data_IF_934692404573
#
_entry.id   IF_934692404573
#
_cell.length_a   1.000
_cell.length_b   1.000
_cell.length_c   1.000
_cell.angle_alpha   90.00
_cell.angle_beta   90.00
_cell.angle_gamma   90.00
#
_symmetry.space_group_name_H-M   'P 1'
#
loop_
_entity.id
_entity.type
_entity.pdbx_description
1 polymer ?
#
# COMPACT_ATOMS: atom_id res chain seq x y z
N UNK A 1 -49.09 14.98 33.05
CA UNK A 1 -47.90 14.56 34.07
C UNK A 1 -47.35 13.75 32.95
N UNK A 2 -46.45 13.60 31.62
CA UNK A 2 -45.88 12.74 31.16
C UNK A 2 -44.90 12.64 31.05
N UNK A 3 -44.14 11.54 31.71
CA UNK A 3 -42.37 11.17 31.76
C UNK A 3 -42.14 11.35 30.68
N UNK A 4 -40.94 12.54 30.37
CA UNK A 4 -39.66 11.69 29.43
C UNK A 4 -39.32 11.06 29.85
N UNK A 5 -38.81 9.67 29.53
CA UNK A 5 -37.94 8.81 28.96
C UNK A 5 -36.72 9.54 28.57
N UNK A 6 -35.67 9.62 28.96
CA UNK A 6 -34.33 10.35 28.47
C UNK A 6 -33.45 8.50 28.20
N UNK A 7 -33.85 8.02 27.15
CA UNK A 7 -33.22 6.88 27.48
C UNK A 7 -31.72 7.38 26.82
N UNK A 8 -30.92 7.91 27.19
CA UNK A 8 -29.01 8.06 26.70
C UNK A 8 -28.42 6.75 26.60
N UNK A 9 -28.74 5.68 25.44
CA UNK A 9 -27.53 4.63 25.73
C UNK A 9 -26.16 5.32 25.31
N UNK A 10 -25.98 5.70 26.48
CA UNK A 10 -24.07 5.76 26.38
C UNK A 10 -23.75 4.80 25.81
N UNK A 11 -22.99 4.77 24.34
CA UNK A 11 -22.35 3.76 23.97
C UNK A 11 -20.76 3.50 24.24
N UNK A 12 -20.60 2.54 25.10
CA UNK A 12 -19.25 1.88 25.72
C UNK A 12 -18.79 2.52 24.30
N UNK A 13 -17.08 3.73 24.50
CA UNK A 13 -15.98 3.74 23.39
C UNK A 13 -15.84 2.19 23.12
N UNK A 14 -16.05 2.11 22.11
CA UNK A 14 -14.87 0.35 21.26
C UNK A 14 -14.01 0.90 21.07
N UNK A 15 -12.93 -0.15 22.07
CA UNK A 15 -11.42 0.08 22.14
C UNK A 15 -10.71 0.62 20.52
N UNK A 16 -9.79 1.67 20.43
CA UNK A 16 -9.38 1.98 19.59
C UNK A 16 -8.90 1.04 18.27
N UNK A 17 -8.69 1.12 17.33
CA UNK A 17 -8.12 0.11 16.36
C UNK A 17 -6.58 1.12 15.82
N UNK A 18 -5.12 0.25 15.55
CA UNK A 18 -4.18 0.83 15.57
C UNK A 18 -3.93 0.63 14.37
N UNK A 19 -3.52 1.09 13.54
CA UNK A 19 -3.12 1.51 11.87
C UNK A 19 -1.94 1.77 12.13
N UNK A 20 -0.80 1.05 11.52
CA UNK A 20 0.66 1.56 11.47
C UNK A 20 0.95 1.55 9.78
N UNK A 21 1.76 2.38 9.33
CA UNK A 21 2.16 2.69 8.26
C UNK A 21 1.27 3.88 8.01
N UNK A 22 0.79 4.62 8.55
CA UNK A 22 -0.56 6.02 8.06
C UNK A 22 0.41 6.60 6.81
N UNK A 23 1.47 7.00 6.92
CA UNK A 23 2.11 7.71 6.08
C UNK A 23 2.02 7.07 4.77
N UNK A 24 1.80 6.10 4.25
CA UNK A 24 2.02 5.09 3.06
C UNK A 24 0.59 5.63 2.54
N UNK A 25 0.50 4.95 0.79
CA UNK A 25 -0.43 5.19 0.39
C UNK A 25 -1.79 4.25 0.76
N UNK A 26 -1.89 2.80 1.00
CA UNK A 26 -2.60 2.07 1.58
C UNK A 26 -3.19 2.50 2.91
N UNK A 27 -2.05 2.65 3.52
CA UNK A 27 -2.41 3.39 5.15
C UNK A 27 -3.85 4.63 5.60
N UNK A 28 -3.00 5.75 4.32
CA UNK A 28 -3.91 6.86 4.33
C UNK A 28 -5.22 6.52 4.04
N UNK A 29 -5.75 5.53 3.29
CA UNK A 29 -6.62 5.22 2.79
C UNK A 29 -7.50 4.52 3.47
N UNK A 30 -6.89 3.32 4.61
CA UNK A 30 -7.58 2.71 5.34
C UNK A 30 -7.56 3.73 6.37
N UNK A 31 -6.85 4.57 7.24
CA UNK A 31 -7.60 5.25 8.23
C UNK A 31 -8.82 6.33 8.06
N UNK A 32 -8.54 7.27 6.80
CA UNK A 32 -10.08 7.62 6.43
C UNK A 32 -11.46 7.17 6.32
N UNK A 33 -11.37 5.63 5.49
CA UNK A 33 -12.47 4.64 5.95
C UNK A 33 -12.90 4.43 7.09
N UNK A 34 -11.63 3.99 7.79
CA UNK A 34 -12.09 3.77 9.77
C UNK A 34 -12.81 4.95 10.41
N UNK A 35 -12.20 6.11 10.07
CA UNK A 35 -13.13 7.24 10.51
C UNK A 35 -14.28 7.84 9.82
N UNK A 36 -14.13 7.10 8.57
CA UNK A 36 -15.89 7.74 7.46
C UNK A 36 -16.80 6.30 8.38
N UNK A 37 -16.32 5.19 9.08
CA UNK A 37 -17.16 4.41 9.23
C UNK A 37 -17.35 4.49 10.47
N UNK A 38 -16.99 5.39 11.62
CA UNK A 38 -17.31 5.70 12.82
C UNK A 38 -16.22 5.36 14.06
N UNK A 39 -15.16 4.54 13.40
CA UNK A 39 -14.20 4.03 14.19
C UNK A 39 -12.94 4.95 14.85
N UNK A 40 -12.85 4.67 16.38
CA UNK A 40 -11.90 5.09 16.89
C UNK A 40 -10.27 4.72 16.01
N UNK A 41 -9.73 5.30 15.66
CA UNK A 41 -8.56 5.25 15.32
C UNK A 41 -7.13 5.98 16.15
N UNK A 42 -5.83 4.60 16.28
CA UNK A 42 -4.80 5.32 17.09
C UNK A 42 -3.68 4.95 15.24
N UNK A 43 -3.05 5.96 15.80
CA UNK A 43 -2.23 6.16 14.59
C UNK A 43 -0.59 5.97 14.86
N UNK A 44 0.33 4.99 14.46
CA UNK A 44 1.64 5.28 14.89
C UNK A 44 2.40 5.66 13.90
N UNK A 45 2.92 6.92 14.44
CA UNK A 45 3.66 7.50 13.53
C UNK A 45 5.68 8.08 13.72
N UNK A 46 6.23 8.05 13.01
CA UNK A 46 7.93 8.26 13.36
C UNK A 46 8.18 9.53 13.39
N UNK A 47 8.61 10.19 14.73
CA UNK A 47 9.02 11.34 14.09
C UNK A 47 9.60 12.27 13.20
N UNK A 48 10.48 11.47 12.41
CA UNK A 48 11.17 12.58 11.62
C UNK A 48 10.67 12.05 10.02
N UNK A 49 9.59 12.16 9.72
CA UNK A 49 9.08 12.13 8.94
C UNK A 49 7.58 13.16 8.73
N UNK A 50 7.32 14.16 7.67
CA UNK A 50 6.24 14.60 7.43
C UNK A 50 4.89 13.70 7.17
N UNK A 51 4.23 14.08 8.22
CA UNK A 51 2.75 13.35 8.45
C UNK A 51 1.76 14.46 8.24
N UNK A 52 1.74 15.15 6.58
CA UNK A 52 0.70 15.29 6.12
C UNK A 52 -0.56 14.06 6.03
N UNK A 53 -0.21 12.64 5.36
CA UNK A 53 -1.24 11.88 5.68
C UNK A 53 -2.51 12.11 6.38
N UNK A 54 -1.99 12.78 7.69
CA UNK A 54 -2.98 12.69 9.14
C UNK A 54 -3.34 13.54 9.62
N UNK A 55 -3.03 14.85 8.74
CA UNK A 55 -3.37 16.28 9.06
C UNK A 55 -5.06 16.67 8.50
N UNK A 56 -5.54 16.90 9.85
CA UNK A 56 -7.11 16.96 9.72
C UNK A 56 -7.73 16.07 10.29
N UNK A 57 -7.02 14.88 10.49
CA UNK A 57 -7.79 13.38 10.81
C UNK A 57 -8.07 13.64 12.68
N UNK A 58 -9.42 13.20 13.16
CA UNK A 58 -9.49 13.26 14.37
C UNK A 58 -8.80 11.72 14.54
N UNK A 59 -7.39 11.15 15.13
CA UNK A 59 -6.90 9.78 15.28
C UNK A 59 -6.26 10.42 16.55
N UNK A 60 -5.88 9.37 17.46
CA UNK A 60 -5.26 9.39 18.52
C UNK A 60 -3.67 9.08 17.56
N UNK A 61 -2.58 10.03 17.87
CA UNK A 61 -1.43 10.10 17.29
C UNK A 61 -0.16 9.46 19.03
N UNK A 62 0.53 8.01 18.22
CA UNK A 62 1.16 7.81 18.93
C UNK A 62 2.57 7.54 18.24
N UNK A 63 3.73 8.15 18.63
CA UNK A 63 4.68 8.25 17.82
C UNK A 63 5.80 7.18 18.78
N UNK A 64 6.35 6.37 17.36
CA UNK A 64 7.67 5.11 17.88
C UNK A 64 8.28 5.04 16.50
N UNK A 65 8.89 4.10 16.86
CA UNK A 65 9.53 3.15 15.56
C UNK A 65 9.25 1.41 15.74
N UNK A 66 8.22 0.36 15.24
CA UNK A 66 8.57 -0.49 15.21
C UNK A 66 9.46 -1.40 15.23
N UNK A 67 11.02 -1.07 15.02
CA UNK A 67 11.87 -1.52 15.43
C UNK A 67 12.21 -1.81 16.78
N UNK A 68 12.03 -1.22 17.83
CA UNK A 68 11.55 -0.65 19.62
C UNK A 68 10.35 -1.58 19.86
N UNK A 69 10.50 -2.74 20.19
CA UNK A 69 9.59 -2.92 21.04
C UNK A 69 8.93 -2.30 22.33
N UNK A 70 9.13 -1.70 22.72
CA UNK A 70 8.54 -0.71 23.57
C UNK A 70 7.92 0.18 23.53
N UNK A 71 7.98 0.92 22.04
CA UNK A 71 7.14 1.14 21.20
C UNK A 71 6.35 0.67 20.61
N UNK A 72 6.32 -0.24 20.22
CA UNK A 72 5.29 -1.23 20.01
C UNK A 72 4.19 -1.49 21.02
N UNK A 73 5.07 -1.90 22.40
CA UNK A 73 3.90 -2.19 23.75
C UNK A 73 2.97 -1.19 23.80
N UNK A 74 3.78 0.34 23.61
CA UNK A 74 2.86 1.61 24.01
C UNK A 74 1.45 2.08 22.48
N UNK A 75 2.02 1.78 21.57
CA UNK A 75 1.10 1.86 20.41
C UNK A 75 0.08 0.75 20.22
N UNK A 76 0.26 -0.44 20.87
CA UNK A 76 -0.98 -1.95 20.60
C UNK A 76 -1.70 -1.00 22.22
N UNK A 77 -1.15 -0.95 22.95
CA UNK A 77 -2.23 -1.15 24.76
C UNK A 77 -3.33 -0.55 24.27
N UNK A 78 -4.09 -1.21 24.72
CA UNK A 78 -5.82 -0.80 24.76
C UNK A 78 -6.64 -0.98 23.44
N UNK A 79 -5.70 -1.55 22.51
CA UNK A 79 -6.36 -1.48 21.24
C UNK A 79 -7.00 -2.99 20.82
N UNK A 80 -8.35 -3.13 20.37
CA UNK A 80 -8.83 -4.55 20.19
C UNK A 80 -7.94 -5.23 18.51
N UNK A 81 -8.04 -4.34 17.71
CA UNK A 81 -7.82 -4.71 16.24
C UNK A 81 -6.49 -3.86 15.95
N UNK A 82 -6.03 -4.28 15.04
CA UNK A 82 -4.80 -3.89 14.36
C UNK A 82 -4.81 -3.88 13.08
N UNK A 83 -4.32 -3.12 12.34
CA UNK A 83 -4.08 -3.13 10.64
C UNK A 83 -3.10 -2.88 10.20
N UNK A 84 -1.62 -3.92 10.31
CA UNK A 84 -0.27 -3.60 9.70
C UNK A 84 -0.02 -3.15 8.76
N UNK A 85 0.21 -1.98 8.28
CA UNK A 85 0.46 -1.57 6.65
C UNK A 85 1.53 -0.67 6.41
N UNK A 86 3.12 -1.11 7.60
CA UNK A 86 4.05 0.04 8.22
C UNK A 86 4.74 -1.43 6.87
N UNK A 87 5.68 -0.72 5.88
CA UNK A 87 6.88 -1.22 5.42
C UNK A 87 7.62 -0.25 4.70
N UNK A 88 8.85 -0.79 4.72
CA UNK A 88 10.27 -0.16 3.83
C UNK A 88 10.10 -1.34 2.70
N UNK A 89 9.26 -0.46 1.81
CA UNK A 89 9.42 -0.77 0.01
C UNK A 89 10.59 -0.56 -0.74
N UNK A 90 10.94 -1.51 -1.18
CA UNK A 90 12.32 -1.16 -2.23
C UNK A 90 12.17 -1.85 -3.57
N UNK A 91 12.69 -1.63 -4.50
CA UNK A 91 13.10 -2.50 -5.98
C UNK A 91 14.79 -1.81 -5.84
N UNK A 92 15.63 -1.76 -5.26
CA UNK A 92 16.80 -1.71 -4.93
C UNK A 92 17.15 -3.44 -4.42
N UNK A 93 18.21 -3.52 -4.88
CA UNK A 93 18.95 -4.41 -4.11
C UNK A 93 19.88 -3.91 -2.83
N UNK A 94 20.34 -2.55 -3.38
CA UNK A 94 21.50 -1.87 -2.48
C UNK A 94 22.46 -2.82 -2.06
N UNK A 95 23.02 -1.52 -1.00
CA UNK A 95 24.17 -2.63 -0.28
C UNK A 95 23.77 -3.24 1.05
N UNK A 96 24.65 -3.73 2.01
CA UNK A 96 24.07 -4.25 3.23
C UNK A 96 23.13 -3.48 4.33
N UNK A 97 24.05 -2.05 4.35
CA UNK A 97 23.25 -1.54 5.26
C UNK A 97 21.38 -1.32 4.75
N UNK A 98 21.46 -1.06 3.22
CA UNK A 98 19.66 -0.90 3.00
C UNK A 98 19.27 -2.58 3.02
N UNK A 99 19.87 -3.36 2.71
CA UNK A 99 19.05 -5.07 2.79
C UNK A 99 18.76 -4.97 4.64
N UNK A 100 19.91 -4.60 5.93
CA UNK A 100 19.57 -4.57 6.90
C UNK A 100 18.27 -4.10 7.20
N UNK A 101 18.28 -2.35 6.62
CA UNK A 101 17.58 -1.32 7.13
C UNK A 101 16.03 -2.17 6.73
N UNK A 102 15.94 -2.63 5.12
CA UNK A 102 14.57 -3.69 4.99
C UNK A 102 14.28 -4.79 6.31
N UNK A 103 14.67 -5.65 6.50
CA UNK A 103 14.74 -6.62 7.13
C UNK A 103 14.32 -5.67 8.50
N UNK A 104 15.25 -4.96 9.29
CA UNK A 104 15.12 -3.97 10.64
C UNK A 104 13.59 -4.07 10.64
N UNK A 105 13.00 -3.10 9.60
CA UNK A 105 11.68 -2.50 9.43
C UNK A 105 11.07 -3.01 9.18
N UNK A 106 11.30 -3.88 8.24
CA UNK A 106 9.54 -5.28 7.68
C UNK A 106 9.60 -6.19 8.68
N UNK A 107 11.01 -6.92 9.08
CA UNK A 107 10.66 -8.28 10.26
C UNK A 107 10.57 -7.93 11.05
N UNK A 108 11.39 -7.12 11.88
CA UNK A 108 11.79 -6.89 13.40
C UNK A 108 10.57 -6.20 13.85
N UNK A 109 10.18 -4.86 12.62
CA UNK A 109 9.54 -4.18 12.74
C UNK A 109 7.87 -5.25 13.25
N UNK A 110 7.64 -6.43 12.16
CA UNK A 110 6.53 -6.82 12.63
C UNK A 110 6.62 -8.01 13.61
N UNK A 111 7.36 -8.43 13.75
CA UNK A 111 8.07 -9.48 15.22
C UNK A 111 7.28 -8.56 16.28
N UNK A 112 7.90 -7.24 16.64
CA UNK A 112 7.57 -6.65 17.47
C UNK A 112 6.56 -6.46 18.21
N UNK A 113 5.73 -5.94 16.59
CA UNK A 113 4.19 -5.50 16.79
C UNK A 113 3.60 -6.78 17.01
N UNK A 114 3.69 -7.99 16.46
CA UNK A 114 3.03 -9.32 16.90
C UNK A 114 3.31 -9.82 18.33
N UNK A 115 4.37 -9.51 18.67
CA UNK A 115 4.39 -10.10 20.08
C UNK A 115 3.99 -8.58 21.07
N UNK A 116 4.01 -7.58 21.19
CA UNK A 116 3.19 -6.12 21.66
C UNK A 116 1.49 -6.86 21.99
N UNK A 117 1.36 -7.32 20.36
CA UNK A 117 -0.34 -7.64 19.99
C UNK A 117 -0.81 -8.83 20.99
N UNK A 118 0.33 -9.89 21.09
CA UNK A 118 0.27 -11.27 22.26
C UNK A 118 -0.17 -10.73 23.38
N UNK A 119 0.61 -10.13 23.71
CA UNK A 119 1.69 -9.22 25.17
C UNK A 119 0.26 -9.12 25.37
N UNK A 120 -0.47 -7.94 24.26
CA UNK A 120 -1.98 -6.88 25.12
C UNK A 120 -2.94 -7.81 24.42
N UNK A 121 -3.17 -9.17 24.20
CA UNK A 121 -4.71 -9.55 24.07
C UNK A 121 -4.95 -9.22 23.21
N UNK A 122 -4.51 -8.72 22.25
CA UNK A 122 -5.30 -8.07 20.69
C UNK A 122 -6.37 -9.17 19.81
N UNK A 123 -7.43 -8.80 19.93
CA UNK A 123 -8.57 -9.81 19.32
C UNK A 123 -7.74 -10.31 17.64
N UNK A 124 -7.24 -9.33 16.64
CA UNK A 124 -7.25 -9.63 15.86
C UNK A 124 -6.08 -8.51 15.16
N UNK A 125 -5.13 -9.17 14.38
CA UNK A 125 -4.00 -8.54 13.15
C UNK A 125 -3.87 -8.71 11.89
N UNK A 126 -4.46 -7.98 11.42
CA UNK A 126 -4.46 -7.52 9.72
C UNK A 126 -3.35 -7.55 9.54
N UNK A 127 -2.46 -7.95 8.43
CA UNK A 127 -1.08 -7.65 8.01
C UNK A 127 -0.74 -7.70 6.80
N UNK A 128 -0.56 -6.22 6.21
CA UNK A 128 -0.34 -6.37 4.91
C UNK A 128 0.89 -7.11 4.18
N UNK A 129 0.23 -8.28 3.31
CA UNK A 129 1.60 -8.69 2.61
C UNK A 129 1.54 -8.26 1.66
N UNK A 130 2.37 -9.07 0.21
CA UNK A 130 2.50 -8.49 -0.75
C UNK A 130 2.97 -9.80 -1.54
N UNK A 131 2.20 -9.00 -3.26
CA UNK A 131 2.09 -10.17 -3.82
C UNK A 131 3.89 -10.51 -4.92
N UNK A 132 4.38 -9.98 -4.35
CA UNK A 132 5.64 -10.03 -4.34
C UNK A 132 6.50 -11.22 -4.10
N UNK A 133 5.95 -11.52 -2.94
CA UNK A 133 6.03 -13.14 -1.84
C UNK A 133 5.59 -13.72 -1.98
N UNK A 134 4.33 -14.08 -3.16
CA UNK A 134 3.44 -15.33 -3.47
C UNK A 134 4.40 -15.81 -4.93
N UNK A 135 4.24 -17.13 -4.33
CA UNK A 135 5.49 -17.93 -5.82
C UNK A 135 4.69 -17.41 -7.05
N UNK A 136 5.45 -18.41 -7.95
CA UNK A 136 4.80 -18.49 -9.41
C UNK A 136 5.51 -19.56 -10.04
N UNK A 137 5.14 -20.14 -11.35
CA UNK A 137 5.55 -21.06 -11.90
C UNK A 137 6.65 -20.57 -12.33
N UNK A 138 7.80 -21.25 -12.71
CA UNK A 138 9.04 -21.14 -13.49
C UNK A 138 9.01 -21.27 -14.76
N UNK A 139 8.22 -21.97 -15.36
CA UNK A 139 8.20 -22.46 -16.50
C UNK A 139 7.30 -21.97 -17.47
N UNK A 140 6.17 -21.02 -16.32
CA UNK A 140 5.61 -19.99 -16.98
C UNK A 140 5.29 -19.01 -15.90
N UNK A 141 6.19 -18.38 -15.61
CA UNK A 141 5.78 -17.07 -15.08
C UNK A 141 4.29 -16.35 -15.11
N UNK A 142 3.45 -16.21 -16.14
CA UNK A 142 2.28 -15.96 -16.78
C UNK A 142 1.46 -16.33 -16.13
N UNK A 143 1.11 -17.91 -15.94
CA UNK A 143 0.43 -18.55 -15.14
C UNK A 143 0.10 -17.82 -13.94
N UNK A 144 -1.49 -17.66 -13.77
CA UNK A 144 -1.97 -17.55 -12.33
C UNK A 144 -1.22 -17.86 -11.19
N UNK A 145 -0.86 -16.75 -10.49
CA UNK A 145 -0.31 -17.27 -9.09
C UNK A 145 -1.55 -17.53 -8.14
N UNK A 146 -1.77 -18.35 -7.18
CA UNK A 146 -2.54 -18.31 -5.80
C UNK A 146 -1.91 -18.51 -4.76
N UNK A 147 -2.44 -18.29 -3.47
CA UNK A 147 -1.72 -18.32 -1.92
C UNK A 147 -1.46 -20.00 -1.48
N UNK A 148 -1.70 -20.27 -2.31
CA UNK A 148 -0.67 -21.72 -2.30
C UNK A 148 0.58 -22.36 -3.08
N UNK A 149 0.83 -20.69 -3.99
CA UNK A 149 2.18 -20.83 -4.66
C UNK A 149 3.33 -20.74 -3.75
N UNK A 150 4.51 -21.31 -3.91
CA UNK A 150 5.61 -21.46 -2.85
C UNK A 150 6.60 -20.61 -3.47
N UNK A 151 7.74 -19.57 -2.33
CA UNK A 151 8.12 -18.49 -3.05
C UNK A 151 9.17 -19.21 -3.35
N UNK A 152 10.02 -19.29 -4.85
CA UNK A 152 11.14 -19.44 -5.32
C UNK A 152 11.82 -18.20 -6.41
N UNK A 153 12.95 -18.89 -6.79
CA UNK A 153 14.32 -19.20 -5.85
C UNK A 153 14.69 -17.55 -4.89
N UNK A 154 15.36 -18.04 -3.67
CA UNK A 154 15.69 -17.28 -3.10
C UNK A 154 16.87 -15.91 -3.58
N UNK A 155 17.48 -16.78 -4.56
CA UNK A 155 19.01 -16.31 -4.80
C UNK A 155 18.94 -15.15 -5.59
N UNK A 156 17.44 -14.80 -6.90
CA UNK A 156 17.33 -14.14 -7.65
C UNK A 156 16.13 -13.07 -7.44
N UNK A 157 15.76 -12.83 -5.73
CA UNK A 157 14.66 -12.22 -5.59
C UNK A 157 15.37 -10.89 -4.97
N UNK A 158 14.36 -10.05 -4.97
CA UNK A 158 14.89 -8.33 -4.13
C UNK A 158 14.90 -8.79 -2.55
N UNK A 159 15.51 -8.00 -1.93
CA UNK A 159 15.74 -8.03 -0.47
C UNK A 159 14.38 -7.56 0.42
N UNK A 160 13.53 -6.76 -0.40
CA UNK A 160 11.75 -6.32 -0.25
C UNK A 160 11.19 -7.41 -0.41
N UNK A 161 11.39 -8.28 -1.32
CA UNK A 161 10.41 -10.04 -1.74
C UNK A 161 10.65 -11.07 -0.32
N UNK A 162 11.80 -10.42 -0.56
CA UNK A 162 12.18 -11.57 0.91
C UNK A 162 12.18 -11.37 2.26
N UNK A 163 12.11 -10.30 2.23
CA UNK A 163 11.44 -9.40 3.67
C UNK A 163 10.12 -9.67 3.82
N UNK A 164 9.10 -9.53 2.78
CA UNK A 164 7.78 -10.06 3.04
C UNK A 164 7.65 -11.64 3.01
N UNK A 165 8.07 -12.63 2.52
CA UNK A 165 8.38 -13.60 2.85
C UNK A 165 8.62 -13.81 4.41
N UNK A 166 9.73 -13.57 4.39
CA UNK A 166 9.84 -13.56 6.04
C UNK A 166 8.75 -13.14 7.37
N UNK A 167 8.10 -12.34 6.78
CA UNK A 167 6.83 -11.19 7.35
C UNK A 167 5.94 -11.98 7.35
N UNK A 168 5.51 -13.04 5.99
CA UNK A 168 4.05 -14.21 6.35
C UNK A 168 5.08 -15.06 7.18
N UNK A 169 5.94 -15.87 7.67
CA UNK A 169 6.51 -16.74 8.06
C UNK A 169 6.34 -16.42 10.04
N UNK A 170 6.72 -14.79 10.51
CA UNK A 170 6.37 -14.03 11.57
C UNK A 170 4.92 -14.42 11.50
N UNK A 171 4.30 -13.91 10.62
CA UNK A 171 2.74 -14.42 11.04
C UNK A 171 2.19 -15.58 11.56
N UNK A 172 3.10 -16.81 10.36
CA UNK A 172 2.33 -18.06 11.18
C UNK A 172 3.21 -18.35 12.57
N UNK A 173 4.11 -17.66 12.75
CA UNK A 173 4.74 -18.35 14.55
C UNK A 173 3.56 -17.42 15.38
N UNK A 174 3.38 -16.49 15.05
CA UNK A 174 2.42 -15.76 16.16
C UNK A 174 1.06 -16.34 16.22
N UNK A 175 0.36 -17.06 15.02
CA UNK A 175 -0.60 -17.91 14.93
C UNK A 175 -0.63 -19.02 15.79
N UNK A 176 0.55 -19.75 15.86
CA UNK A 176 0.90 -21.06 16.59
C UNK A 176 1.34 -20.34 17.85
N UNK A 177 1.51 -19.13 18.21
CA UNK A 177 1.66 -18.63 19.43
C UNK A 177 0.19 -18.16 20.36
N UNK A 178 -1.01 -18.56 19.26
CA UNK A 178 -2.40 -18.30 19.56
C UNK A 178 -2.90 -17.05 19.39
N UNK A 179 -2.29 -16.32 18.36
CA UNK A 179 -2.22 -14.92 17.91
C UNK A 179 -3.64 -14.68 16.87
N UNK A 180 -4.56 -14.22 16.78
CA UNK A 180 -5.29 -14.21 15.44
C UNK A 180 -4.74 -13.04 14.64
N UNK A 181 -3.88 -14.03 13.61
CA UNK A 181 -3.39 -12.84 12.39
C UNK A 181 -3.88 -13.51 11.11
N UNK A 182 -4.58 -12.50 10.18
CA UNK A 182 -4.21 -12.94 8.60
C UNK A 182 -3.80 -11.52 7.82
N UNK A 183 -3.14 -12.38 6.65
CA UNK A 183 -2.60 -11.32 5.56
C UNK A 183 -3.43 -11.05 4.69
N UNK A 184 -3.52 -9.63 4.88
CA UNK A 184 -4.18 -9.16 3.15
C UNK A 184 -2.77 -9.23 2.16
N UNK A 185 -3.01 -9.97 1.25
CA UNK A 185 -1.89 -9.74 0.03
C UNK A 185 -2.07 -8.49 -1.18
N UNK A 186 -1.47 -7.77 -0.92
CA UNK A 186 -1.45 -6.58 -2.02
C UNK A 186 -0.79 -6.89 -3.01
N UNK A 187 -1.49 -6.27 -4.49
CA UNK A 187 -1.10 -5.99 -5.69
C UNK A 187 -0.55 -4.31 -5.49
N UNK A 188 -0.07 -4.04 -6.83
CA UNK A 188 0.44 -2.65 -7.19
C UNK A 188 -0.80 -1.31 -7.33
N UNK A 189 -0.66 -1.03 -5.53
CA UNK A 189 -1.69 -0.01 -5.41
C UNK A 189 -1.57 1.11 -6.21
N UNK A 190 -3.19 1.50 -6.81
CA UNK A 190 -3.40 2.67 -7.28
C UNK A 190 -4.83 3.44 -7.08
N UNK A 191 -4.85 4.60 -6.80
CA UNK A 191 -5.78 5.70 -6.09
C UNK A 191 -5.28 7.25 -5.48
N UNK A 192 -6.34 7.36 -5.15
CA UNK A 192 -5.64 8.44 -4.00
C UNK A 192 -5.16 9.03 -3.01
N UNK A 193 -4.98 10.28 -2.22
CA UNK A 193 -4.81 10.02 -1.01
C UNK A 193 -3.13 9.28 -0.99
N UNK A 194 -2.12 9.75 -1.84
CA UNK A 194 -0.81 9.14 -2.17
C UNK A 194 -0.33 10.05 -1.79
N UNK A 195 0.05 10.84 -0.33
CA UNK A 195 0.40 11.79 0.23
C UNK A 195 2.06 11.75 -0.09
N UNK A 196 3.06 10.82 -0.16
CA UNK A 196 4.56 10.41 -0.69
C UNK A 196 3.71 9.65 -1.91
N UNK A 197 4.17 10.50 -2.89
CA UNK A 197 4.01 9.43 -4.17
C UNK A 197 4.69 8.07 -4.03
N UNK A 198 3.91 7.22 -4.31
CA UNK A 198 4.57 5.70 -4.83
C UNK A 198 4.95 6.08 -5.92
N UNK A 199 5.64 4.87 -6.03
CA UNK A 199 6.63 4.61 -7.67
C UNK A 199 5.40 4.54 -8.96
N UNK A 200 4.21 4.65 -8.52
CA UNK A 200 2.90 4.32 -9.54
C UNK A 200 2.59 6.15 -9.62
N UNK A 201 2.23 6.59 -8.51
CA UNK A 201 2.06 8.25 -8.67
C UNK A 201 2.59 8.56 -9.00
N UNK A 202 3.96 8.86 -8.95
CA UNK A 202 5.36 9.15 -9.67
C UNK A 202 5.25 9.05 -10.63
N UNK A 203 4.95 7.87 -11.52
CA UNK A 203 4.82 7.46 -13.31
C UNK A 203 3.86 8.32 -13.49
N UNK A 204 2.76 8.49 -12.97
CA UNK A 204 1.49 8.94 -13.27
C UNK A 204 1.70 10.77 -13.74
N UNK A 205 2.38 11.68 -12.58
CA UNK A 205 2.91 12.83 -12.62
C UNK A 205 4.10 12.96 -13.59
N UNK A 206 4.68 11.71 -13.96
CA UNK A 206 5.67 12.28 -14.84
C UNK A 206 5.51 11.94 -16.07
N UNK A 207 4.52 10.73 -16.63
CA UNK A 207 3.56 11.11 -17.66
C UNK A 207 3.25 12.47 -18.21
N UNK A 208 2.47 12.74 -16.90
CA UNK A 208 1.08 13.77 -17.22
C UNK A 208 2.25 15.48 -17.34
N UNK A 209 2.86 15.28 -16.97
CA UNK A 209 4.20 16.42 -16.50
C UNK A 209 5.12 16.46 -18.09
N UNK A 210 4.94 15.17 -18.81
CA UNK A 210 5.61 14.91 -19.46
C UNK A 210 7.44 14.86 -19.76
N UNK A 211 7.85 14.53 -18.24
CA UNK A 211 8.80 13.27 -17.97
C UNK A 211 9.49 12.29 -18.28
N UNK A 212 8.38 11.12 -18.21
CA UNK A 212 8.45 9.73 -18.93
C UNK A 212 8.99 9.77 -19.92
N UNK A 213 9.99 9.22 -20.45
CA UNK A 213 10.76 9.96 -22.00
C UNK A 213 10.86 7.98 -22.59
N UNK A 214 10.59 6.83 -21.41
CA UNK A 214 10.64 5.50 -22.19
C UNK A 214 9.97 4.46 -21.16
N UNK A 215 9.39 3.51 -21.89
CA UNK A 215 8.96 2.07 -21.33
C UNK A 215 9.12 1.37 -21.88
N UNK A 216 8.90 0.17 -21.05
CA UNK A 216 9.07 -0.98 -21.35
C UNK A 216 7.89 -2.14 -21.58
N UNK A 217 8.15 -2.98 -22.49
CA UNK A 217 6.85 -4.34 -22.88
C UNK A 217 7.14 -4.92 -21.23
N UNK A 218 5.75 -5.27 -20.35
CA UNK A 218 5.36 -5.82 -19.39
C UNK A 218 4.29 -5.48 -18.70
N UNK A 219 3.86 -5.79 -17.48
CA UNK A 219 2.56 -6.16 -17.32
C UNK A 219 2.64 -6.33 -15.87
N UNK A 220 1.64 -5.87 -14.68
CA UNK A 220 1.93 -5.82 -13.44
C UNK A 220 0.15 -6.17 -13.18
N UNK A 221 -0.15 -6.87 -11.62
CA UNK A 221 -1.28 -6.94 -11.14
C UNK A 221 -1.41 -5.86 -10.35
N UNK A 222 -2.62 -4.68 -10.55
CA UNK A 222 -2.81 -3.70 -9.75
C UNK A 222 -4.49 -4.01 -8.92
N UNK A 223 -4.07 -2.84 -7.96
CA UNK A 223 -5.35 -3.19 -7.29
C UNK A 223 -6.08 -1.91 -6.80
N UNK A 224 -7.09 -1.16 -6.66
CA UNK A 224 -7.12 0.13 -6.45
C UNK A 224 -7.23 0.13 -5.02
N UNK A 225 -6.81 1.27 -4.47
CA UNK A 225 -6.91 1.82 -2.83
C UNK A 225 -7.97 1.32 -2.52
N UNK A 226 -9.06 2.00 -2.59
CA UNK A 226 -10.38 1.32 -2.37
C UNK A 226 -10.38 0.12 -2.22
N UNK A 227 -10.44 -0.86 -3.12
CA UNK A 227 -10.62 -2.59 -3.34
C UNK A 227 -9.38 -3.11 -2.71
N UNK A 228 -8.33 -2.75 -2.27
CA UNK A 228 -7.32 -3.29 -0.91
C UNK A 228 -7.26 -2.79 0.36
N UNK A 229 -8.07 -1.34 0.66
CA UNK A 229 -8.85 -1.27 1.98
C UNK A 229 -9.98 -2.14 2.38
N UNK A 230 -11.12 -2.48 1.17
CA UNK A 230 -12.01 -3.33 1.50
C UNK A 230 -11.43 -4.35 1.71
N UNK A 231 -10.88 -5.07 1.17
CA UNK A 231 -9.85 -5.97 1.67
C UNK A 231 -9.32 -6.55 2.99
N UNK A 232 -8.47 -5.45 3.17
CA UNK A 232 -8.19 -5.44 4.70
C UNK A 232 -9.54 -5.65 6.05
N UNK A 233 -10.65 -4.86 5.72
CA UNK A 233 -11.81 -4.57 6.67
C UNK A 233 -12.55 -6.25 6.00
N UNK A 234 -12.78 -6.85 5.19
CA UNK A 234 -12.82 -8.32 4.48
C UNK A 234 -12.07 -9.05 5.40
N UNK A 235 -10.76 -9.21 5.59
CA UNK A 235 -9.85 -10.00 6.37
C UNK A 235 -10.05 -9.70 7.94
N UNK A 236 -10.27 -8.52 8.54
CA UNK A 236 -10.42 -8.18 9.81
C UNK A 236 -11.83 -8.90 10.56
N UNK A 237 -12.77 -8.64 9.08
CA UNK A 237 -14.23 -9.35 9.23
C UNK A 237 -14.36 -10.86 9.19
N UNK A 238 -14.39 -11.46 8.77
CA UNK A 238 -13.80 -13.12 7.91
C UNK A 238 -12.79 -13.98 7.88
N UNK A 239 -12.07 -12.75 7.57
CA UNK A 239 -10.56 -13.77 7.34
C UNK A 239 -10.37 -15.36 8.12
N UNK A 240 -9.85 -16.09 7.61
CA UNK A 240 -9.38 -17.26 8.41
C UNK A 240 -7.96 -17.14 9.42
N UNK A 241 -8.04 -17.54 10.45
CA UNK A 241 -6.54 -17.43 11.54
C UNK A 241 -6.11 -17.95 10.75
N UNK A 242 -4.68 -17.56 10.02
CA UNK A 242 -3.32 -18.24 9.51
C UNK A 242 -3.44 -18.07 8.06
N UNK A 243 -4.25 -17.51 7.80
CA UNK A 243 -5.01 -17.71 5.86
C UNK A 243 -4.09 -16.30 5.36
N UNK A 244 -3.53 -16.48 3.90
CA UNK A 244 -3.35 -14.65 2.94
C UNK A 244 -4.42 -15.24 2.29
N UNK A 245 -4.78 -14.21 1.79
CA UNK A 245 -5.54 -13.77 1.00
C UNK A 245 -4.89 -12.70 -0.57
N UNK A 246 -5.03 -12.84 -1.55
CA UNK A 246 -4.68 -12.36 -2.22
C UNK A 246 -5.47 -11.18 -3.38
N UNK A 247 -5.26 -10.08 -3.06
CA UNK A 247 -6.47 -8.48 -3.52
C UNK A 247 -5.50 -8.24 -4.46
N UNK A 248 -6.14 -8.05 -6.01
CA UNK A 248 -6.12 -7.52 -7.37
C UNK A 248 -7.50 -6.77 -7.96
N UNK A 249 -7.44 -5.79 -8.39
CA UNK A 249 -8.23 -5.53 -9.51
C UNK A 249 -8.36 -5.86 -10.70
N UNK A 250 -7.27 -5.42 -11.21
CA UNK A 250 -6.73 -6.08 -12.96
C UNK A 250 -5.26 -5.94 -12.90
N UNK A 251 -5.22 -6.97 -14.02
CA UNK A 251 -3.70 -7.53 -14.67
C UNK A 251 -4.10 -5.98 -16.02
N UNK A 252 -3.03 -5.23 -16.21
CA UNK A 252 -2.40 -4.45 -17.26
C UNK A 252 -1.44 -4.76 -17.94
N UNK A 253 -1.49 -4.37 -18.77
CA UNK A 253 0.10 -4.16 -20.01
C UNK A 253 0.90 -2.74 -19.30
N UNK A 254 1.98 -2.27 -19.34
CA UNK A 254 2.09 -1.36 -19.29
C UNK A 254 1.96 0.16 -20.10
N UNK A 255 1.47 -0.49 -21.34
CA UNK A 255 0.85 0.71 -22.59
C UNK A 255 -0.88 0.81 -22.25
N UNK A 256 -1.57 -0.32 -21.86
CA UNK A 256 -2.76 0.26 -21.72
C UNK A 256 -2.65 1.04 -20.14
N UNK A 257 -2.14 0.41 -18.94
CA UNK A 257 -1.48 1.54 -17.79
C UNK A 257 -1.45 3.22 -18.75
N UNK A 258 -0.63 3.48 -19.23
CA UNK A 258 -0.12 4.53 -20.17
C UNK A 258 -1.73 5.06 -20.71
N UNK A 259 -2.18 4.63 -21.78
CA UNK A 259 -3.69 4.85 -22.20
C UNK A 259 -4.64 5.31 -21.50
N UNK A 260 -4.72 4.60 -20.44
CA UNK A 260 -5.59 5.10 -19.14
C UNK A 260 -5.06 6.76 -18.64
N UNK A 261 -3.93 6.63 -18.80
CA UNK A 261 -2.93 7.92 -18.37
C UNK A 261 -3.61 9.17 -19.20
N UNK A 262 -3.53 9.04 -20.24
CA UNK A 262 -3.61 9.63 -21.43
C UNK A 262 -4.97 9.92 -21.32
N UNK A 263 -5.86 9.06 -21.37
CA UNK A 263 -7.40 9.27 -21.18
C UNK A 263 -8.25 10.40 -20.35
N UNK A 264 -7.40 10.11 -19.06
CA UNK A 264 -7.87 10.71 -18.12
C UNK A 264 -6.85 12.26 -17.99
N UNK A 265 -5.88 12.27 -18.47
CA UNK A 265 -5.35 13.38 -18.16
C UNK A 265 -5.59 14.51 -19.59
N UNK A 266 -6.02 13.66 -20.39
CA UNK A 266 -5.67 14.32 -21.55
C UNK A 266 -4.84 15.15 -22.58
N UNK A 267 -3.28 14.32 -22.03
CA UNK A 267 -1.99 14.07 -22.47
C UNK A 267 -1.24 13.58 -22.82
N UNK A 268 -1.22 13.61 -24.30
CA UNK A 268 -0.56 12.55 -24.72
C UNK A 268 1.44 12.70 -24.18
N UNK A 269 1.61 11.22 -23.89
CA UNK A 269 2.81 11.31 -23.74
C UNK A 269 3.58 10.66 -25.13
N UNK A 270 4.88 11.58 -25.14
CA UNK A 270 5.58 11.31 -26.48
C UNK A 270 7.00 10.00 -25.53
N UNK A 271 6.35 9.25 -25.24
CA UNK A 271 7.15 7.90 -24.44
C UNK A 271 7.48 7.15 -25.45
N UNK A 272 8.64 6.16 -25.46
CA UNK A 272 9.12 5.76 -26.42
C UNK A 272 9.44 4.22 -25.95
N UNK A 273 8.83 3.10 -26.56
CA UNK A 273 9.13 1.83 -26.09
C UNK A 273 10.30 1.16 -26.70
N UNK A 274 11.11 0.66 -25.47
CA UNK A 274 12.28 0.28 -25.49
C UNK A 274 12.43 -1.38 -25.46
N UNK A 275 13.20 -2.07 -25.81
CA UNK A 275 13.22 -3.02 -25.85
C UNK A 275 13.74 -3.47 -24.17
N UNK A 276 13.26 -4.48 -23.73
CA UNK A 276 13.21 -4.45 -22.00
C UNK A 276 15.25 -4.88 -21.48
N UNK A 277 15.71 -5.42 -22.92
CA UNK A 277 17.27 -6.30 -22.51
C UNK A 277 17.79 -4.68 -22.72
N UNK A 278 17.96 -3.69 -23.43
CA UNK A 278 18.53 -2.44 -23.57
C UNK A 278 18.23 -1.34 -22.25
N UNK A 279 17.28 -1.86 -21.66
CA UNK A 279 16.79 -0.90 -20.76
C UNK A 279 17.41 -1.73 -19.20
N UNK A 280 18.12 -2.81 -19.61
CA UNK A 280 18.31 -3.75 -18.28
C UNK A 280 19.52 -3.26 -18.27
N UNK A 281 20.36 -3.19 -19.45
CA UNK A 281 21.43 -3.10 -19.83
C UNK A 281 21.89 -1.78 -18.79
N UNK A 282 20.94 -0.79 -19.30
CA UNK A 282 21.55 0.90 -18.90
C UNK A 282 20.65 1.22 -17.83
N UNK A 283 20.13 0.25 -17.21
CA UNK A 283 19.92 0.22 -15.63
C UNK A 283 20.54 -0.50 -14.61
N UNK A 284 21.65 -1.65 -15.13
CA UNK A 284 22.55 -1.79 -14.33
C UNK A 284 23.77 -0.90 -14.54
N UNK A 285 24.53 -0.30 -15.74
CA UNK A 285 25.28 0.62 -15.56
C UNK A 285 24.40 1.67 -14.80
N UNK A 286 23.47 2.31 -14.52
CA UNK A 286 22.90 3.40 -13.94
C UNK A 286 22.84 3.02 -12.69
N UNK A 287 22.49 1.95 -12.30
CA UNK A 287 22.13 1.94 -10.21
C UNK A 287 23.86 1.39 -10.11
N UNK A 288 24.64 0.73 -10.77
CA UNK A 288 26.32 0.88 -9.84
C UNK A 288 26.65 2.65 -10.05
N UNK A 289 27.00 2.54 -11.02
CA UNK A 289 27.32 4.12 -10.94
C UNK A 289 25.92 5.36 -9.89
N UNK A 290 25.41 5.38 -9.59
CA UNK A 290 24.34 5.87 -8.85
C UNK A 290 24.43 5.25 -7.11
N UNK A 291 24.92 4.17 -7.32
CA UNK A 291 24.97 3.80 -5.48
C UNK A 291 26.62 3.75 -5.20
N UNK A 292 27.36 4.15 -6.14
CA UNK A 292 28.66 4.87 -6.05
C UNK A 292 28.99 6.40 -5.89
N UNK A 293 28.20 7.33 -6.71
CA UNK A 293 28.26 8.51 -6.37
C UNK A 293 26.84 9.10 -5.85
N UNK A 294 25.74 8.49 -6.13
CA UNK A 294 24.72 9.04 -5.60
C UNK A 294 24.07 8.42 -5.09
N UNK A 295 24.57 7.78 -4.17
CA UNK A 295 23.74 6.87 -3.13
C UNK A 295 22.14 7.03 -2.22
N UNK A 296 21.70 8.60 -2.48
CA UNK A 296 20.27 9.18 -2.02
C UNK A 296 19.48 9.06 -3.63
N UNK A 297 20.10 9.13 -4.40
CA UNK A 297 18.92 9.51 -5.93
C UNK A 297 18.16 8.24 -6.25
N UNK A 298 17.20 8.37 -6.19
CA UNK A 298 15.79 7.61 -5.97
C UNK A 298 15.71 6.84 -7.85
N UNK A 299 16.34 5.72 -8.12
CA UNK A 299 16.49 5.60 -9.60
C UNK A 299 14.79 4.84 -9.54
N UNK A 300 14.50 5.35 -10.59
CA UNK A 300 12.98 5.05 -11.29
C UNK A 300 13.08 3.45 -11.58
N UNK A 301 13.67 3.22 -12.68
CA UNK A 301 14.01 2.08 -13.50
C UNK A 301 14.53 1.19 -13.20
N UNK A 302 14.71 0.17 -12.22
CA UNK A 302 15.75 -0.38 -11.40
C UNK A 302 15.95 -1.66 -11.82
N UNK A 303 16.88 -1.88 -12.01
CA UNK A 303 17.23 -3.83 -12.35
C UNK A 303 15.86 -5.05 -12.39
N UNK A 304 16.00 -4.77 -10.80
CA UNK A 304 14.63 -5.64 -10.25
C UNK A 304 13.60 -5.03 -10.57
N UNK A 305 13.11 -4.14 -10.75
CA UNK A 305 12.09 -3.71 -11.09
C UNK A 305 11.29 -4.31 -12.71
N UNK A 306 12.66 -3.68 -13.39
CA UNK A 306 12.19 -4.16 -14.56
C UNK A 306 12.36 -5.74 -15.17
N UNK A 307 13.01 -6.60 -14.05
CA UNK A 307 12.56 -8.10 -14.22
C UNK A 307 11.60 -8.57 -13.64
N UNK A 308 10.24 -7.28 -12.90
CA UNK A 308 9.29 -8.15 -11.71
C UNK A 308 8.03 -7.54 -13.22
N UNK A 309 8.68 -6.41 -13.88
CA UNK A 309 7.73 -6.02 -14.70
C UNK A 309 7.69 -7.31 -15.87
N UNK A 310 8.75 -7.75 -16.81
CA UNK A 310 8.88 -8.67 -18.02
C UNK A 310 8.30 -9.93 -17.95
N UNK A 311 7.88 -10.64 -16.09
CA UNK A 311 7.16 -11.60 -15.84
C UNK A 311 5.67 -11.49 -16.16
N UNK A 312 5.08 -10.68 -16.21
CA UNK A 312 4.04 -10.66 -17.00
C UNK A 312 3.17 -11.11 -15.81
N UNK A 313 2.76 -11.45 -13.82
CA UNK A 313 2.90 -11.90 -13.20
C UNK A 313 1.29 -12.10 -13.24
N UNK A 314 0.13 -12.81 -13.36
CA UNK A 314 -1.10 -12.68 -13.03
C UNK A 314 -1.40 -13.24 -11.69
N UNK A 315 -2.35 -13.01 -10.84
CA UNK A 315 -2.91 -13.21 -9.71
C UNK A 315 -4.52 -13.78 -9.68
N UNK A 316 -4.39 -14.86 -9.08
CA UNK A 316 -5.92 -15.78 -9.12
C UNK A 316 -5.74 -15.07 -7.33
N UNK A 317 -7.34 -14.46 -7.53
CA UNK A 317 -8.29 -13.71 -6.55
C UNK A 317 -9.34 -14.59 -6.14
N UNK A 318 -9.57 -16.01 -6.22
CA UNK A 318 -10.60 -17.16 -6.68
C UNK A 318 -11.12 -16.91 -5.05
N UNK A 319 -9.95 -16.86 -4.17
CA UNK A 319 -10.00 -17.51 -2.66
C UNK A 319 -10.78 -16.06 -2.20
N UNK A 320 -10.07 -14.72 -2.32
CA UNK A 320 -10.65 -13.91 -1.95
C UNK A 320 -12.46 -13.47 -1.73
N UNK A 321 -12.75 -13.98 -3.10
CA UNK A 321 -13.93 -13.65 -3.71
C UNK A 321 -15.01 -15.10 -3.09
N UNK A 322 -14.16 -16.09 -3.06
CA UNK A 322 -15.25 -17.16 -2.47
C UNK A 322 -15.36 -16.74 -0.74
N UNK A 323 -14.28 -16.87 -0.20
CA UNK A 323 -14.84 -17.30 1.30
C UNK A 323 -14.87 -15.56 1.74
N UNK A 324 -14.39 -14.46 1.21
CA UNK A 324 -14.67 -13.08 1.77
C UNK A 324 -15.62 -12.38 1.27
N UNK A 325 -16.13 -12.52 -0.04
CA UNK A 325 -17.19 -11.69 -0.64
C UNK A 325 -16.08 -10.72 -1.73
N UNK A 326 -14.76 -10.72 -1.72
CA UNK A 326 -14.15 -9.63 -2.49
C UNK A 326 -14.66 -9.39 -3.60
N UNK A 327 -15.13 -8.11 -3.91
CA UNK A 327 -15.75 -7.39 -5.73
C UNK A 327 -14.96 -6.43 -6.01
N UNK A 328 -14.09 -6.57 -6.94
CA UNK A 328 -13.01 -5.54 -7.27
C UNK A 328 -13.49 -4.80 -8.13
N UNK A 329 -13.32 -3.13 -7.95
CA UNK A 329 -14.20 -2.13 -9.06
C UNK A 329 -13.62 -2.27 -10.06
N UNK A 330 -12.41 -0.81 -10.29
CA UNK A 330 -11.98 -0.43 -11.46
C UNK A 330 -10.89 -0.19 -11.62
N UNK A 331 -10.07 -0.13 -12.25
CA UNK A 331 -8.96 0.41 -12.14
C UNK A 331 -8.41 1.88 -12.98
N UNK A 332 -9.41 1.70 -13.70
CA UNK A 332 -9.85 3.50 -14.53
C UNK A 332 -10.34 4.53 -13.43
N UNK A 333 -10.96 3.75 -12.67
CA UNK A 333 -11.79 4.58 -11.77
C UNK A 333 -10.71 4.88 -10.43
N UNK A 334 -9.66 4.16 -10.24
CA UNK A 334 -8.49 4.34 -9.56
C UNK A 334 -8.08 5.40 -9.88
N UNK A 335 -7.51 5.40 -11.39
CA UNK A 335 -6.76 6.27 -12.17
C UNK A 335 -6.94 7.91 -12.05
N UNK A 336 -8.57 7.90 -12.15
CA UNK A 336 -8.98 8.78 -11.86
C UNK A 336 -8.63 9.84 -10.56
N UNK A 337 -8.73 8.81 -10.17
CA UNK A 337 -8.56 9.03 -8.33
C UNK A 337 -7.57 9.74 -8.24
N UNK A 338 -6.54 8.64 -8.73
CA UNK A 338 -5.27 9.13 -8.51
C UNK A 338 -4.64 10.61 -9.04
N UNK A 339 -5.36 10.86 -10.33
CA UNK A 339 -5.40 11.84 -11.06
C UNK A 339 -5.82 12.82 -10.57
N UNK A 340 -6.73 13.46 -10.28
CA UNK A 340 -7.61 13.97 -9.50
C UNK A 340 -7.08 14.63 -8.30
N UNK A 341 -6.53 13.80 -7.28
CA UNK A 341 -5.59 14.13 -6.08
C UNK A 341 -4.27 14.70 -6.06
N UNK A 342 -3.66 14.28 -7.59
CA UNK A 342 -1.92 14.62 -7.69
C UNK A 342 -2.22 16.36 -8.19
N UNK A 343 -3.05 16.07 -9.21
CA UNK A 343 -3.21 17.58 -9.47
C UNK A 343 -3.99 18.67 -8.93
N UNK A 344 -5.03 18.33 -8.23
CA UNK A 344 -5.43 19.03 -6.32
C UNK A 344 -4.01 19.73 -5.67
N UNK A 345 -3.30 18.55 -5.36
CA UNK A 345 -2.21 18.94 -5.06
C UNK A 345 -0.98 19.80 -6.03
N UNK A 346 -1.17 19.92 -6.85
CA UNK A 346 -0.11 20.61 -7.41
C UNK A 346 1.03 20.32 -7.70
N UNK A 347 0.87 18.54 -7.94
CA UNK A 347 2.50 18.02 -8.03
C UNK A 347 2.22 17.54 -9.90
N UNK A 348 0.98 17.96 -10.31
CA UNK A 348 0.77 17.64 -11.99
C UNK A 348 0.92 18.83 -12.22
N UNK A 349 1.96 19.94 -12.78
CA UNK A 349 2.26 21.11 -12.99
C UNK A 349 1.77 21.67 -14.63
N UNK A 350 1.31 20.14 -15.24
CA UNK A 350 1.42 20.47 -16.80
C UNK A 350 0.21 21.43 -17.16
N UNK A 351 -0.27 22.40 -17.84
CA UNK A 351 -0.69 23.23 -18.29
C UNK A 351 -2.05 22.78 -19.20
N UNK A 352 -1.65 21.95 -20.14
CA UNK A 352 -2.78 20.94 -21.02
C UNK A 352 -3.28 20.09 -20.30
N UNK A 353 -2.83 19.52 -19.00
CA UNK A 353 -3.66 18.76 -18.27
C UNK A 353 -4.72 19.24 -17.96
N UNK A 354 -5.82 18.39 -18.24
CA UNK A 354 -7.42 18.74 -18.56
C UNK A 354 -8.00 18.84 -16.83
N UNK A 355 -8.94 19.66 -16.35
CA UNK A 355 -9.31 19.88 -14.96
C UNK A 355 -10.10 18.57 -14.63
N UNK A 356 -9.66 17.60 -13.99
CA UNK A 356 -10.35 16.65 -13.42
C UNK A 356 -11.83 16.60 -13.26
N UNK A 357 -12.78 15.66 -13.92
CA UNK A 357 -13.93 15.53 -13.62
C UNK A 357 -14.88 15.74 -12.27
N UNK A 358 -15.32 16.48 -11.74
CA UNK A 358 -15.84 16.16 -10.46
C UNK A 358 -16.62 14.61 -10.26
N UNK A 359 -15.76 14.00 -9.62
CA UNK A 359 -16.03 12.80 -9.32
C UNK A 359 -17.22 12.77 -8.37
N UNK A 360 -18.11 12.91 -8.40
CA UNK A 360 -19.28 12.84 -7.56
C UNK A 360 -19.10 12.13 -6.38
N UNK A 361 -19.68 13.20 -4.96
CA UNK A 361 -19.42 12.90 -3.79
C UNK A 361 -20.61 11.73 -3.00
N UNK A 362 -20.64 10.93 -3.63
CA UNK A 362 -21.15 9.91 -2.33
C UNK A 362 -20.50 9.99 -1.32
N UNK A 363 -20.37 10.88 -0.12
CA UNK A 363 -20.42 11.03 1.18
C UNK A 363 -20.64 12.26 1.25
N UNK A 364 -22.16 12.41 2.13
CA UNK A 364 -21.90 13.99 2.89
C UNK A 364 -20.96 14.00 3.86
N UNK A 365 -19.78 14.78 3.61
CA UNK A 365 -19.44 15.65 4.44
C UNK A 365 -19.73 16.83 4.81
N UNK A 366 -19.73 16.51 6.44
CA UNK A 366 -20.26 17.99 6.78
C UNK A 366 -18.85 19.06 6.24
N UNK A 367 -19.84 20.68 6.41
CA UNK A 367 -18.58 21.17 6.02
C UNK A 367 -18.14 22.54 6.81
N UNK A 368 -17.17 22.21 7.02
CA UNK A 368 -16.53 22.99 7.70
C UNK A 368 -15.72 24.32 6.65
N UNK A 369 -16.59 25.17 6.93
CA UNK A 369 -15.89 26.73 5.99
C UNK A 369 -14.59 27.05 6.76
N UNK A 370 -13.76 27.11 5.40
CA UNK A 370 -12.71 27.54 5.53
C UNK A 370 -13.29 29.45 5.69
N UNK A 371 -13.30 29.77 6.46
CA UNK A 371 -12.98 31.63 6.39
C UNK A 371 -11.49 32.20 6.20
N UNK A 372 -11.37 32.66 5.13
CA UNK A 372 -10.26 33.57 4.62
C UNK A 372 -10.24 34.64 5.94
N UNK A 373 -9.31 34.83 6.21
CA UNK A 373 -8.47 36.02 7.09
C UNK A 373 -7.13 35.85 7.25
N UNK A 374 -6.89 37.12 6.22
CA UNK A 374 -5.49 37.68 6.17
C UNK A 374 -5.24 39.00 6.95
N UNK A 375 -4.99 39.45 8.05
CA UNK A 375 -3.77 40.39 7.52
C UNK A 375 -2.57 39.67 7.96
#
# INVERSE_FOLDING_TARGET
MKARSVSSKASIPEDPVLVTGVTGHLGANLVRRLLNDGQQVRVLLREVYNNTATNGLDVERVYGDLRDLGAARVAVAGCARIYHCAAKVSTIDGDAQHKQEIYDCNVIGTQNLLRAAREARVARVVVTGSFSAVGYRLDDPSAPSDEAMQFYPFERTMPYERSKVLVEHECLKAVVEGLDVVVATCCAVVGGNDFRPSRLGRTLCDFVNGKLRAYIRGGFEFVAARDIVDGHLLCMKKGRTGHKYIFSTEFLMLNELLDLFEEVSGVTCGARRLPASLMLAFSEIASFYLSRFHPSYNQRLTPGAIRLLCKCRHADITKARTELGYQPTSIRAAVQEAYAFHYTRGTITNSAAKSPAVVGETSKAAGIGLRNGIP
#
